data_IF_307789117164
#
_entry.id   IF_307789117164
#
_cell.length_a   1.000
_cell.length_b   1.000
_cell.length_c   1.000
_cell.angle_alpha   90.00
_cell.angle_beta   90.00
_cell.angle_gamma   90.00
#
_symmetry.space_group_name_H-M   'P 1'
#
loop_
_entity.id
_entity.type
_entity.pdbx_description
1 polymer ?
#
# COMPACT_ATOMS: atom_id res chain seq x y z
N UNK A 1 -70.21 267.15 -41.37
CA UNK A 1 -70.30 267.94 -41.56
C UNK A 1 -69.25 268.13 -42.68
N UNK A 2 -70.50 268.90 -43.77
CA UNK A 2 -71.53 268.11 -43.87
C UNK A 2 -71.54 266.85 -44.35
N UNK A 3 -70.23 266.36 -44.83
CA UNK A 3 -70.11 266.15 -45.72
C UNK A 3 -69.28 264.56 -46.11
N UNK A 4 -70.06 263.51 -46.51
CA UNK A 4 -70.65 262.49 -46.08
C UNK A 4 -71.26 261.45 -46.74
N UNK A 5 -70.96 260.09 -45.76
CA UNK A 5 -71.57 258.81 -46.03
C UNK A 5 -70.69 258.38 -47.35
N UNK A 6 -70.24 257.75 -46.75
CA UNK A 6 -69.36 255.96 -46.92
C UNK A 6 -69.69 255.70 -45.64
N UNK A 7 -70.47 254.44 -45.23
CA UNK A 7 -71.33 254.47 -44.12
C UNK A 7 -70.29 253.74 -42.69
N UNK A 8 -70.29 254.08 -41.59
CA UNK A 8 -70.02 253.43 -40.31
C UNK A 8 -70.11 251.98 -40.10
N UNK A 9 -71.29 251.73 -40.61
CA UNK A 9 -72.29 250.16 -40.61
C UNK A 9 -70.79 249.19 -41.53
N UNK A 10 -70.10 250.30 -42.78
CA UNK A 10 -69.86 249.41 -43.18
C UNK A 10 -68.43 248.86 -42.73
N UNK A 11 -67.68 250.09 -42.38
CA UNK A 11 -66.51 249.52 -41.10
C UNK A 11 -66.83 248.66 -40.29
N UNK A 12 -67.60 248.85 -39.05
CA UNK A 12 -68.46 247.94 -38.70
C UNK A 12 -68.57 246.11 -38.65
N UNK A 13 -68.90 246.55 -40.11
CA UNK A 13 -69.06 244.89 -40.75
C UNK A 13 -67.70 244.18 -41.37
N UNK A 14 -66.56 245.20 -41.74
CA UNK A 14 -65.06 244.05 -41.81
C UNK A 14 -64.83 244.10 -40.46
N UNK A 15 -65.25 245.25 -38.94
CA UNK A 15 -64.20 244.84 -37.89
C UNK A 15 -65.03 243.43 -37.26
N UNK A 16 -66.20 243.15 -37.45
CA UNK A 16 -66.79 242.40 -36.99
C UNK A 16 -66.34 240.75 -38.01
N UNK A 17 -66.42 241.06 -39.29
CA UNK A 17 -65.71 239.80 -40.13
C UNK A 17 -64.03 239.30 -39.92
N UNK A 18 -63.58 240.61 -39.96
CA UNK A 18 -62.17 240.40 -39.36
C UNK A 18 -62.22 239.78 -37.63
N UNK A 19 -63.06 240.11 -36.97
CA UNK A 19 -62.88 239.28 -35.40
C UNK A 19 -63.21 237.80 -35.92
N UNK A 20 -64.18 237.60 -36.59
CA UNK A 20 -64.88 236.11 -37.08
C UNK A 20 -64.08 235.55 -37.53
N UNK A 21 -63.09 236.14 -38.60
CA UNK A 21 -62.12 235.17 -39.27
C UNK A 21 -60.91 235.15 -38.25
N UNK A 22 -60.57 236.17 -37.70
CA UNK A 22 -59.71 235.18 -36.25
C UNK A 22 -59.55 234.49 -35.52
N UNK A 23 -61.38 234.73 -34.67
CA UNK A 23 -61.70 233.23 -34.54
C UNK A 23 -61.92 231.64 -34.89
N UNK A 24 -61.99 231.89 -36.32
CA UNK A 24 -61.66 230.91 -37.23
C UNK A 24 -60.42 230.36 -37.30
N UNK A 25 -59.69 231.16 -37.59
CA UNK A 25 -58.27 230.86 -37.89
C UNK A 25 -57.40 230.44 -36.18
N UNK A 26 -58.00 230.94 -34.93
CA UNK A 26 -57.72 230.61 -33.95
C UNK A 26 -57.80 228.90 -33.48
N UNK A 27 -59.45 228.72 -33.88
CA UNK A 27 -60.14 227.31 -33.97
C UNK A 27 -59.71 226.25 -34.85
N UNK A 28 -59.09 226.81 -35.84
CA UNK A 28 -58.14 226.12 -36.57
C UNK A 28 -57.27 225.91 -36.46
N UNK A 29 -55.87 226.51 -35.68
CA UNK A 29 -54.81 226.12 -34.90
C UNK A 29 -55.07 225.13 -33.80
N UNK A 30 -55.65 225.89 -33.08
CA UNK A 30 -56.42 224.78 -31.70
C UNK A 30 -56.81 223.61 -32.10
N UNK A 31 -57.52 223.45 -33.05
CA UNK A 31 -57.64 222.43 -33.79
C UNK A 31 -56.47 221.17 -34.24
N UNK A 32 -55.39 221.71 -34.95
CA UNK A 32 -54.12 221.47 -35.28
C UNK A 32 -53.26 221.17 -34.57
N UNK A 33 -53.02 222.44 -33.39
CA UNK A 33 -52.08 222.03 -32.04
C UNK A 33 -52.59 220.27 -31.52
N UNK A 34 -54.28 220.76 -31.21
CA UNK A 34 -54.63 219.31 -30.87
C UNK A 34 -54.30 218.03 -31.49
N UNK A 35 -54.02 218.35 -32.70
CA UNK A 35 -53.95 216.74 -33.61
C UNK A 35 -52.37 216.62 -33.78
N UNK A 36 -51.91 217.45 -33.89
CA UNK A 36 -50.01 217.52 -33.85
C UNK A 36 -49.67 217.21 -32.59
N UNK A 37 -50.54 217.19 -31.52
CA UNK A 37 -50.58 216.53 -30.37
C UNK A 37 -50.55 215.36 -29.56
N UNK A 38 -52.24 215.27 -30.59
CA UNK A 38 -52.28 213.79 -30.97
C UNK A 38 -51.34 212.46 -31.86
N UNK A 39 -51.03 213.61 -32.42
CA UNK A 39 -49.38 212.22 -33.57
C UNK A 39 -48.30 212.54 -32.85
N UNK A 40 -47.46 213.79 -31.63
CA UNK A 40 -46.93 213.14 -30.95
C UNK A 40 -46.72 212.61 -29.78
N UNK A 41 -48.34 212.25 -29.20
CA UNK A 41 -48.37 211.68 -28.68
C UNK A 41 -48.82 210.11 -28.95
N UNK A 42 -49.08 209.88 -30.34
CA UNK A 42 -49.27 208.79 -31.33
C UNK A 42 -48.04 207.91 -31.87
N UNK A 43 -47.83 208.81 -32.26
CA UNK A 43 -46.01 208.46 -33.11
C UNK A 43 -44.98 207.34 -32.15
N UNK A 44 -45.06 207.80 -30.62
CA UNK A 44 -44.17 206.94 -29.56
C UNK A 44 -45.10 205.78 -29.19
N UNK A 45 -46.23 205.41 -28.98
CA UNK A 45 -47.13 204.49 -29.23
C UNK A 45 -47.06 203.66 -30.12
N UNK A 46 -47.61 204.00 -31.68
CA UNK A 46 -46.92 202.92 -32.85
C UNK A 46 -45.68 202.59 -32.53
N UNK A 47 -44.56 203.36 -32.20
CA UNK A 47 -43.07 202.90 -32.43
C UNK A 47 -42.44 201.98 -31.33
N UNK A 48 -43.31 202.02 -30.18
CA UNK A 48 -43.48 201.35 -29.48
C UNK A 48 -44.14 200.20 -29.27
N UNK A 49 -45.44 199.42 -29.50
CA UNK A 49 -45.94 198.79 -30.21
C UNK A 49 -45.51 198.02 -31.28
N UNK A 50 -44.76 198.82 -32.66
CA UNK A 50 -43.71 197.88 -33.32
C UNK A 50 -42.86 196.91 -32.84
N UNK A 51 -42.38 197.47 -31.81
CA UNK A 51 -40.64 197.38 -30.97
C UNK A 51 -41.40 195.89 -30.24
N UNK A 52 -42.50 196.07 -29.71
CA UNK A 52 -43.17 194.93 -28.65
C UNK A 52 -43.44 193.43 -29.41
N UNK A 53 -44.43 194.18 -30.63
CA UNK A 53 -43.91 193.12 -31.52
C UNK A 53 -42.95 192.33 -31.81
N UNK A 54 -41.95 193.49 -32.33
CA UNK A 54 -40.87 192.61 -32.55
C UNK A 54 -39.76 191.58 -31.76
N UNK A 55 -39.75 192.63 -30.40
CA UNK A 55 -38.84 191.82 -29.22
C UNK A 55 -40.09 190.25 -28.85
N UNK A 56 -41.27 190.52 -29.10
CA UNK A 56 -42.22 189.80 -28.72
C UNK A 56 -42.21 188.32 -29.76
N UNK A 57 -42.35 188.61 -31.01
CA UNK A 57 -42.18 187.47 -32.10
C UNK A 57 -40.44 187.18 -31.95
N UNK A 58 -39.67 188.08 -32.01
CA UNK A 58 -38.41 187.14 -31.64
C UNK A 58 -38.17 186.36 -30.77
N UNK A 59 -38.84 186.65 -29.43
CA UNK A 59 -39.03 185.92 -27.89
C UNK A 59 -38.99 184.55 -28.40
N UNK A 60 -40.66 184.32 -29.00
CA UNK A 60 -41.82 183.40 -29.02
C UNK A 60 -40.59 182.47 -30.49
N UNK A 61 -39.91 183.22 -31.45
CA UNK A 61 -38.82 182.70 -32.14
C UNK A 61 -37.69 181.63 -31.25
N UNK A 62 -37.19 182.70 -30.19
CA UNK A 62 -36.00 181.90 -29.31
C UNK A 62 -36.45 180.87 -28.35
N UNK A 63 -37.83 181.18 -28.22
CA UNK A 63 -38.62 179.99 -27.39
C UNK A 63 -39.02 178.62 -27.84
N UNK A 64 -39.38 178.82 -28.96
CA UNK A 64 -39.89 177.63 -30.02
C UNK A 64 -38.49 176.66 -30.55
N UNK A 65 -37.64 177.41 -30.95
CA UNK A 65 -36.22 176.82 -31.67
C UNK A 65 -35.49 176.31 -30.43
N UNK A 66 -35.49 176.87 -28.61
CA UNK A 66 -35.12 176.02 -27.85
C UNK A 66 -36.05 174.72 -27.39
N UNK A 67 -37.46 174.85 -27.51
CA UNK A 67 -38.44 173.94 -27.55
C UNK A 67 -37.99 172.66 -28.68
N UNK A 68 -38.06 173.30 -29.97
CA UNK A 68 -37.52 172.28 -30.81
C UNK A 68 -36.59 171.45 -30.98
N UNK A 69 -35.56 171.90 -30.28
CA UNK A 69 -34.37 171.58 -30.20
C UNK A 69 -34.08 170.31 -29.19
N UNK A 70 -35.33 170.65 -27.81
CA UNK A 70 -35.31 170.32 -26.35
C UNK A 70 -36.20 168.97 -27.09
N UNK A 71 -36.98 169.07 -28.39
CA UNK A 71 -38.10 167.46 -28.62
C UNK A 71 -36.78 166.80 -29.47
N UNK A 72 -36.01 166.94 -30.18
CA UNK A 72 -35.02 166.47 -31.04
C UNK A 72 -34.07 166.19 -30.06
N UNK A 73 -33.33 166.81 -28.73
CA UNK A 73 -32.29 165.65 -27.82
C UNK A 73 -33.14 164.90 -27.43
N UNK A 74 -34.71 164.74 -27.18
CA UNK A 74 -35.51 164.15 -26.14
C UNK A 74 -35.74 162.98 -27.09
N UNK A 75 -35.71 163.18 -28.36
CA UNK A 75 -35.94 162.04 -29.47
C UNK A 75 -34.75 161.43 -29.61
N UNK A 76 -33.55 161.73 -29.87
CA UNK A 76 -32.42 161.33 -30.17
C UNK A 76 -32.09 160.18 -28.44
N UNK A 77 -32.29 160.82 -27.21
CA UNK A 77 -32.59 160.07 -26.29
C UNK A 77 -33.13 159.26 -25.86
N UNK A 78 -34.46 159.19 -26.16
CA UNK A 78 -35.53 157.62 -26.16
C UNK A 78 -35.14 157.03 -27.62
N UNK A 79 -34.83 157.22 -28.52
CA UNK A 79 -34.02 156.16 -29.69
C UNK A 79 -32.72 156.05 -28.96
N UNK A 80 -32.21 156.32 -28.53
CA UNK A 80 -30.80 155.51 -27.71
C UNK A 80 -31.53 154.67 -26.80
N UNK A 81 -31.94 155.03 -26.26
CA UNK A 81 -32.71 154.16 -24.74
C UNK A 81 -33.35 152.93 -25.57
N UNK A 82 -34.44 153.46 -26.29
CA UNK A 82 -34.79 152.15 -27.04
C UNK A 82 -33.76 151.15 -28.45
N UNK A 83 -32.54 151.43 -28.24
CA UNK A 83 -31.85 150.58 -28.92
C UNK A 83 -30.58 150.10 -27.85
N UNK A 84 -30.60 150.41 -26.96
CA UNK A 84 -29.84 149.96 -25.38
C UNK A 84 -30.80 148.90 -24.84
N UNK A 85 -32.21 148.90 -24.44
CA UNK A 85 -33.15 148.12 -23.95
C UNK A 85 -33.49 147.20 -24.99
N UNK A 86 -33.01 147.28 -26.09
CA UNK A 86 -33.03 145.96 -27.44
C UNK A 86 -32.37 145.43 -27.36
N UNK A 87 -30.99 145.83 -27.17
CA UNK A 87 -29.77 145.17 -27.36
C UNK A 87 -29.53 144.44 -25.70
N UNK A 88 -29.92 144.62 -24.44
CA UNK A 88 -29.96 144.46 -23.39
C UNK A 88 -30.69 143.11 -23.38
N UNK A 89 -31.99 143.80 -24.09
CA UNK A 89 -32.95 142.42 -24.53
C UNK A 89 -32.59 141.23 -25.30
N UNK A 90 -31.82 141.16 -25.99
CA UNK A 90 -31.29 140.24 -27.50
C UNK A 90 -30.10 139.57 -26.46
N UNK A 91 -29.18 140.39 -25.65
CA UNK A 91 -28.21 139.57 -24.88
C UNK A 91 -28.91 138.84 -23.66
N UNK A 92 -30.08 139.17 -23.05
CA UNK A 92 -30.54 138.31 -21.73
C UNK A 92 -31.44 137.37 -22.58
N UNK A 93 -31.91 137.03 -23.46
CA UNK A 93 -32.80 135.89 -24.27
C UNK A 93 -31.34 135.28 -24.72
N UNK A 94 -30.57 135.74 -25.42
CA UNK A 94 -29.37 134.81 -25.64
C UNK A 94 -28.79 133.73 -24.72
N UNK A 95 -28.39 134.73 -23.76
CA UNK A 95 -27.97 134.22 -22.60
C UNK A 95 -28.82 133.14 -21.60
N UNK A 96 -29.91 133.61 -21.53
CA UNK A 96 -30.77 132.20 -21.35
C UNK A 96 -31.12 131.23 -22.50
N UNK A 97 -31.36 131.40 -23.74
CA UNK A 97 -30.74 130.31 -24.64
C UNK A 97 -29.94 129.55 -24.26
N UNK A 98 -28.48 129.92 -24.04
CA UNK A 98 -27.12 129.45 -23.72
C UNK A 98 -27.52 128.77 -22.69
N UNK A 99 -27.76 129.13 -21.46
CA UNK A 99 -28.19 128.29 -19.67
C UNK A 99 -29.52 127.50 -20.19
N UNK A 100 -30.57 127.64 -20.51
CA UNK A 100 -31.35 126.42 -21.24
C UNK A 100 -30.52 125.43 -21.56
N UNK A 101 -29.21 125.68 -23.01
CA UNK A 101 -29.02 124.52 -23.33
C UNK A 101 -27.99 123.93 -22.43
N UNK A 102 -27.16 124.18 -21.89
CA UNK A 102 -26.39 124.21 -21.29
C UNK A 102 -26.83 122.98 -19.94
N UNK A 103 -27.98 123.35 -19.43
CA UNK A 103 -29.01 122.68 -18.24
C UNK A 103 -29.80 121.42 -19.09
N UNK A 104 -29.94 121.37 -20.39
CA UNK A 104 -30.79 120.35 -21.23
C UNK A 104 -29.70 119.66 -21.17
N UNK A 105 -28.07 119.54 -21.70
CA UNK A 105 -27.04 118.86 -22.16
C UNK A 105 -26.78 118.10 -20.55
N UNK A 106 -26.56 118.95 -19.92
CA UNK A 106 -26.17 118.16 -18.22
C UNK A 106 -27.37 117.38 -17.88
N UNK A 107 -28.42 117.78 -18.23
CA UNK A 107 -29.46 116.38 -17.80
C UNK A 107 -29.30 115.18 -18.49
N UNK A 108 -29.31 115.37 -20.20
CA UNK A 108 -28.96 114.49 -21.33
C UNK A 108 -27.70 113.44 -20.51
N UNK A 109 -26.78 114.20 -20.20
CA UNK A 109 -25.77 113.41 -19.69
C UNK A 109 -26.04 112.97 -18.38
N UNK A 110 -26.57 113.49 -16.99
CA UNK A 110 -26.91 112.65 -16.29
C UNK A 110 -27.53 111.32 -16.54
N UNK A 111 -28.96 111.67 -17.15
CA UNK A 111 -29.49 110.34 -17.93
C UNK A 111 -28.33 109.00 -18.60
N UNK A 112 -27.54 109.61 -19.05
CA UNK A 112 -26.76 108.76 -20.37
C UNK A 112 -25.87 107.96 -19.13
N UNK A 113 -25.38 108.75 -17.86
CA UNK A 113 -24.39 108.02 -16.90
C UNK A 113 -25.55 107.20 -15.86
N UNK A 114 -26.84 107.84 -15.43
CA UNK A 114 -27.31 106.96 -14.77
C UNK A 114 -27.76 105.34 -15.38
N UNK A 115 -28.25 105.74 -17.08
CA UNK A 115 -28.44 104.09 -17.33
C UNK A 115 -27.41 103.61 -17.48
N UNK A 116 -25.69 103.84 -17.63
CA UNK A 116 -24.73 102.94 -17.74
C UNK A 116 -24.73 102.70 -16.49
N UNK A 117 -25.01 103.20 -15.20
CA UNK A 117 -24.62 102.83 -13.95
C UNK A 117 -25.71 101.81 -14.12
N UNK A 118 -27.17 101.59 -14.35
CA UNK A 118 -28.27 100.84 -14.12
C UNK A 118 -27.67 99.55 -14.26
N UNK A 119 -27.35 99.28 -15.70
CA UNK A 119 -26.70 98.10 -16.67
C UNK A 119 -25.57 97.69 -16.04
N UNK A 120 -25.44 98.34 -15.50
CA UNK A 120 -23.65 97.90 -14.49
C UNK A 120 -24.06 97.37 -13.04
N UNK A 121 -25.01 98.11 -12.77
CA UNK A 121 -25.69 97.39 -11.33
C UNK A 121 -26.25 95.58 -11.59
N UNK A 122 -27.65 96.01 -12.81
CA UNK A 122 -27.60 94.47 -13.29
C UNK A 122 -27.09 93.77 -13.36
N UNK A 123 -26.04 93.77 -14.50
CA UNK A 123 -24.86 92.96 -14.90
C UNK A 123 -23.80 92.55 -13.37
N UNK A 124 -24.02 93.64 -12.28
CA UNK A 124 -23.31 92.97 -11.11
C UNK A 124 -24.06 92.28 -10.08
N UNK A 125 -25.66 91.98 -10.28
CA UNK A 125 -26.73 91.08 -9.35
C UNK A 125 -26.58 89.79 -10.13
N UNK A 126 -26.44 90.02 -11.64
CA UNK A 126 -26.77 88.86 -12.25
C UNK A 126 -24.91 87.86 -12.31
N UNK A 127 -23.69 88.65 -11.99
CA UNK A 127 -22.74 87.76 -11.04
C UNK A 127 -22.66 87.76 -9.73
N UNK A 128 -23.62 87.89 -9.21
CA UNK A 128 -23.36 87.70 -7.51
C UNK A 128 -24.36 86.19 -7.60
N UNK A 129 -25.63 86.61 -8.21
CA UNK A 129 -26.53 85.30 -8.73
C UNK A 129 -25.60 84.35 -9.36
N UNK A 130 -24.99 84.31 -10.08
CA UNK A 130 -23.86 82.90 -10.27
C UNK A 130 -23.05 82.78 -9.68
N UNK A 131 -22.41 83.81 -8.48
CA UNK A 131 -21.65 83.42 -7.71
C UNK A 131 -22.49 82.27 -6.05
N UNK A 132 -23.71 82.77 -6.24
CA UNK A 132 -24.48 81.79 -5.78
C UNK A 132 -24.90 80.67 -6.00
N UNK A 133 -25.36 80.48 -6.98
CA UNK A 133 -24.99 79.21 -8.13
C UNK A 133 -23.70 78.29 -7.58
N UNK A 134 -23.17 78.96 -8.43
CA UNK A 134 -21.67 77.87 -8.18
C UNK A 134 -20.93 77.64 -6.85
N UNK A 135 -21.47 78.39 -5.52
CA UNK A 135 -20.74 78.14 -4.41
C UNK A 135 -22.18 76.96 -4.12
N UNK A 136 -23.79 76.76 -4.57
CA UNK A 136 -24.47 75.73 -3.78
C UNK A 136 -24.15 74.42 -4.33
N UNK A 137 -23.70 74.79 -5.97
CA UNK A 137 -23.16 73.62 -7.03
C UNK A 137 -21.76 72.95 -6.29
N UNK A 138 -20.60 73.93 -5.69
CA UNK A 138 -19.61 73.72 -5.07
C UNK A 138 -20.03 72.56 -3.44
N UNK A 139 -21.17 73.11 -2.51
CA UNK A 139 -21.41 72.16 -1.67
C UNK A 139 -22.47 70.83 -2.03
N UNK A 140 -23.06 70.97 -3.01
CA UNK A 140 -23.46 69.71 -3.51
C UNK A 140 -22.33 68.73 -3.98
N UNK A 141 -21.66 69.15 -4.52
CA UNK A 141 -20.41 68.47 -5.21
C UNK A 141 -19.72 67.65 -4.23
N UNK A 142 -19.56 68.49 -2.87
CA UNK A 142 -18.80 68.34 -1.59
C UNK A 142 -19.10 67.22 -0.93
N UNK A 143 -20.78 67.33 -0.78
CA UNK A 143 -21.69 66.34 -0.32
C UNK A 143 -21.27 65.12 -0.78
N UNK A 144 -21.63 64.84 -2.05
CA UNK A 144 -21.49 64.37 -3.13
C UNK A 144 -19.98 63.29 -3.07
N UNK A 145 -18.80 63.87 -3.23
CA UNK A 145 -17.81 63.34 -2.70
C UNK A 145 -17.48 62.82 -1.42
N UNK A 146 -18.29 63.31 -0.53
CA UNK A 146 -17.87 62.62 0.90
C UNK A 146 -18.86 61.51 0.90
N UNK A 147 -20.16 61.57 0.24
CA UNK A 147 -21.09 60.62 0.48
C UNK A 147 -20.51 59.02 -0.54
N UNK A 148 -19.36 59.55 -1.02
CA UNK A 148 -18.90 58.58 -2.36
C UNK A 148 -17.62 58.13 -1.43
N UNK A 149 -17.16 58.93 -0.44
CA UNK A 149 -15.80 58.18 0.25
C UNK A 149 -16.23 57.69 1.26
N UNK A 150 -17.88 57.72 2.20
CA UNK A 150 -18.25 57.39 3.49
C UNK A 150 -18.93 55.61 2.40
N UNK A 151 -18.56 55.36 1.92
CA UNK A 151 -19.47 54.27 0.84
C UNK A 151 -17.87 53.89 0.21
N UNK A 152 -17.10 54.01 0.12
CA UNK A 152 -15.74 53.42 -0.18
C UNK A 152 -15.41 52.83 0.81
N UNK A 153 -15.29 53.67 1.92
CA UNK A 153 -15.09 53.34 3.20
C UNK A 153 -15.67 52.00 3.62
N UNK A 154 -16.67 51.83 3.58
CA UNK A 154 -17.92 50.69 3.79
C UNK A 154 -17.71 49.47 2.99
N UNK A 155 -17.55 49.82 1.52
CA UNK A 155 -17.13 48.91 0.75
C UNK A 155 -15.65 47.78 0.99
N UNK A 156 -14.91 48.81 1.94
CA UNK A 156 -13.64 48.16 1.74
C UNK A 156 -13.17 47.52 3.07
N UNK A 157 -14.15 47.97 4.57
CA UNK A 157 -14.63 47.12 5.56
C UNK A 157 -15.35 46.19 5.19
N UNK A 158 -16.12 45.48 4.29
CA UNK A 158 -17.09 44.82 3.85
C UNK A 158 -16.27 44.20 3.31
N UNK A 159 -15.03 44.16 2.41
CA UNK A 159 -14.40 43.17 1.50
C UNK A 159 -13.54 43.07 2.82
N UNK A 160 -12.85 42.89 3.47
CA UNK A 160 -11.91 43.06 4.63
C UNK A 160 -12.51 41.98 5.62
N UNK A 161 -13.62 42.36 5.85
CA UNK A 161 -14.48 41.27 6.53
C UNK A 161 -14.75 39.81 5.78
N UNK A 162 -15.35 39.90 4.23
CA UNK A 162 -15.33 38.41 3.70
C UNK A 162 -14.13 38.11 3.58
N UNK A 163 -12.85 38.83 3.73
CA UNK A 163 -11.50 38.00 3.07
C UNK A 163 -11.29 36.91 4.40
N UNK A 164 -11.35 37.83 5.59
CA UNK A 164 -11.23 37.28 7.17
C UNK A 164 -12.22 36.48 7.44
N UNK A 165 -13.07 36.37 7.25
CA UNK A 165 -14.30 34.83 7.13
C UNK A 165 -14.29 34.01 6.22
N UNK A 166 -13.50 34.13 4.93
CA UNK A 166 -12.79 33.07 4.21
C UNK A 166 -11.59 32.37 3.95
N UNK A 167 -10.70 32.99 5.30
CA UNK A 167 -9.50 32.54 5.76
C UNK A 167 -9.80 31.67 7.05
N UNK A 168 -10.85 32.17 7.81
CA UNK A 168 -11.35 31.32 8.78
C UNK A 168 -11.61 29.53 9.04
N UNK A 169 -12.88 30.45 7.82
CA UNK A 169 -12.97 28.79 7.61
C UNK A 169 -12.29 27.84 6.22
N UNK A 170 -11.21 28.89 5.73
CA UNK A 170 -10.40 27.99 5.00
C UNK A 170 -9.24 27.06 6.46
N UNK A 171 -8.85 27.86 7.34
CA UNK A 171 -8.28 27.11 8.15
C UNK A 171 -8.85 26.33 9.17
N UNK A 172 -10.02 26.26 9.35
CA UNK A 172 -11.32 25.35 10.30
C UNK A 172 -11.20 24.47 8.85
N UNK A 173 -11.29 23.90 7.80
CA UNK A 173 -11.33 22.72 6.47
C UNK A 173 -10.12 22.58 6.93
N UNK A 174 -8.98 23.21 7.06
CA UNK A 174 -7.35 22.33 6.77
C UNK A 174 -7.69 21.76 9.02
N UNK A 175 -7.48 22.45 9.56
CA UNK A 175 -7.93 21.46 11.04
C UNK A 175 -8.55 20.47 11.00
N UNK A 176 -10.01 20.45 10.49
CA UNK A 176 -11.00 19.51 10.04
C UNK A 176 -10.73 18.22 9.35
N UNK A 177 -10.07 18.42 8.45
CA UNK A 177 -9.05 17.66 7.69
C UNK A 177 -7.93 17.07 7.49
N UNK A 178 -7.05 17.81 8.81
CA UNK A 178 -6.21 17.47 9.29
C UNK A 178 -6.05 16.18 10.31
N UNK A 179 -7.38 16.40 11.24
CA UNK A 179 -7.92 15.64 12.72
C UNK A 179 -8.52 14.36 11.72
N UNK A 180 -8.90 14.55 10.58
CA UNK A 180 -9.63 13.31 9.85
C UNK A 180 -8.26 12.24 9.31
N UNK A 181 -7.55 12.76 8.83
CA UNK A 181 -6.05 12.41 8.58
C UNK A 181 -5.55 11.31 9.63
N UNK A 182 -5.60 12.59 11.28
CA UNK A 182 -4.73 11.83 12.16
C UNK A 182 -5.59 10.39 12.33
N UNK A 183 -6.88 10.68 12.49
CA UNK A 183 -8.05 9.59 13.26
C UNK A 183 -8.04 8.14 12.57
N UNK A 184 -7.37 8.43 11.07
CA UNK A 184 -7.68 7.24 9.81
C UNK A 184 -6.09 6.84 10.01
N UNK A 185 -5.28 7.45 10.32
CA UNK A 185 -3.39 7.00 10.29
C UNK A 185 -3.32 6.42 11.90
N UNK A 186 -3.87 7.23 12.67
CA UNK A 186 -4.06 5.99 13.97
C UNK A 186 -4.88 4.89 14.36
N UNK A 187 -5.68 4.84 13.48
CA UNK A 187 -6.81 3.46 13.19
C UNK A 187 -5.90 2.64 12.77
N UNK A 188 -5.17 3.04 11.54
CA UNK A 188 -4.60 2.09 10.99
C UNK A 188 -3.28 1.34 11.38
N UNK A 189 -2.49 2.54 12.40
CA UNK A 189 -1.27 2.02 12.90
C UNK A 189 -2.12 1.16 14.25
N UNK A 190 -2.98 0.75 14.57
CA UNK A 190 -3.44 0.79 15.70
C UNK A 190 -3.57 -0.87 15.38
N UNK A 191 -4.22 -0.42 13.92
CA UNK A 191 -4.91 -2.09 13.24
C UNK A 191 -3.16 -3.05 13.14
N UNK A 192 -2.24 -2.16 12.35
CA UNK A 192 -1.05 -3.32 12.21
C UNK A 192 -0.41 -3.33 13.34
N UNK A 193 -0.55 -2.35 14.86
CA UNK A 193 -0.06 -3.24 16.05
C UNK A 193 -0.35 -4.16 16.42
N UNK A 194 -1.91 -4.67 16.16
CA UNK A 194 -2.83 -5.27 16.73
C UNK A 194 -2.06 -6.68 16.03
N UNK A 195 -2.09 -6.92 14.55
CA UNK A 195 -1.36 -7.59 13.61
C UNK A 195 -0.08 -7.80 14.07
N UNK A 196 0.69 -7.21 14.32
CA UNK A 196 2.21 -7.36 15.03
C UNK A 196 2.44 -8.04 16.34
N UNK A 197 1.39 -7.20 17.21
CA UNK A 197 1.41 -8.45 18.14
C UNK A 197 0.85 -9.74 18.37
N UNK A 198 0.47 -10.29 17.19
CA UNK A 198 -0.89 -10.95 17.56
C UNK A 198 0.35 -12.36 17.19
N UNK A 199 1.18 -11.93 15.51
CA UNK A 199 2.28 -12.52 15.13
C UNK A 199 3.74 -12.65 15.74
N UNK A 200 3.87 -12.42 16.36
CA UNK A 200 4.88 -11.86 17.56
C UNK A 200 4.25 -12.78 18.75
N UNK A 201 3.11 -12.83 19.21
CA UNK A 201 2.72 -13.82 20.16
C UNK A 201 2.68 -15.11 19.57
N UNK A 202 2.21 -15.74 18.39
CA UNK A 202 2.64 -16.87 17.57
C UNK A 202 3.67 -17.72 17.55
N UNK A 203 4.50 -16.62 17.14
CA UNK A 203 6.15 -17.13 16.84
C UNK A 203 6.77 -16.96 18.19
N UNK A 204 6.64 -16.60 19.36
CA UNK A 204 6.85 -16.81 20.60
C UNK A 204 6.52 -18.48 21.43
N UNK A 205 5.33 -18.42 20.96
CA UNK A 205 4.31 -19.94 21.21
C UNK A 205 5.48 -20.74 20.52
N UNK A 206 5.44 -20.66 19.17
CA UNK A 206 6.50 -21.18 18.30
C UNK A 206 7.64 -21.53 18.67
N UNK A 207 8.61 -20.76 19.47
CA UNK A 207 9.58 -20.48 20.08
C UNK A 207 9.84 -21.48 20.98
N UNK A 208 8.80 -21.48 22.05
CA UNK A 208 8.69 -21.88 23.33
C UNK A 208 8.33 -23.47 23.04
N UNK A 209 8.09 -24.01 22.11
CA UNK A 209 7.64 -25.56 21.75
C UNK A 209 8.83 -25.83 21.23
N UNK A 210 9.79 -25.29 20.02
CA UNK A 210 10.93 -25.69 20.08
C UNK A 210 11.79 -25.58 20.89
N UNK A 211 11.63 -24.83 21.85
CA UNK A 211 12.62 -24.56 22.82
C UNK A 211 12.44 -25.95 23.74
N UNK A 212 10.99 -26.74 23.54
CA UNK A 212 10.85 -27.64 25.07
C UNK A 212 11.72 -28.54 24.46
N UNK A 213 11.29 -28.96 22.50
CA UNK A 213 11.95 -29.90 21.90
C UNK A 213 12.95 -29.96 21.84
N UNK A 214 14.15 -29.52 22.28
CA UNK A 214 15.77 -29.54 21.99
C UNK A 214 15.57 -29.27 23.48
N UNK A 215 15.12 -29.28 24.45
CA UNK A 215 15.40 -29.41 26.07
C UNK A 215 14.88 -31.52 26.30
N UNK A 216 14.09 -31.98 25.60
CA UNK A 216 13.74 -33.16 24.79
C UNK A 216 15.12 -34.10 24.45
N UNK A 217 15.44 -34.05 23.49
CA UNK A 217 16.09 -34.47 22.25
C UNK A 217 17.55 -35.04 22.55
N UNK A 218 18.17 -34.08 23.85
CA UNK A 218 19.91 -34.17 24.03
C UNK A 218 19.24 -35.60 25.25
N UNK A 219 18.49 -35.81 26.40
CA UNK A 219 18.16 -37.04 27.17
C UNK A 219 17.62 -38.06 26.36
N UNK A 220 16.87 -37.88 25.24
CA UNK A 220 16.82 -39.41 24.26
C UNK A 220 17.89 -39.36 23.49
N UNK A 221 18.93 -38.52 23.00
CA UNK A 221 19.78 -38.73 22.45
C UNK A 221 21.08 -39.54 23.49
N UNK A 222 20.93 -39.16 25.30
CA UNK A 222 21.54 -39.87 26.10
C UNK A 222 21.12 -41.15 26.82
N UNK A 223 20.09 -41.48 26.48
CA UNK A 223 19.25 -42.66 26.65
C UNK A 223 19.77 -43.64 25.26
N UNK A 224 19.73 -43.21 24.43
CA UNK A 224 19.91 -44.22 23.32
C UNK A 224 22.08 -44.42 23.31
N UNK A 225 22.25 -43.60 23.57
CA UNK A 225 23.63 -43.61 23.23
C UNK A 225 24.22 -44.66 24.99
N UNK A 226 23.35 -44.59 25.90
CA UNK A 226 23.44 -46.03 27.07
C UNK A 226 22.88 -46.97 26.59
N UNK A 227 21.84 -47.33 25.30
CA UNK A 227 21.18 -48.36 25.20
C UNK A 227 22.02 -48.70 24.02
N UNK A 228 22.98 -47.99 23.38
CA UNK A 228 24.30 -48.53 22.56
C UNK A 228 25.64 -48.99 23.06
N UNK A 229 25.74 -47.76 24.80
CA UNK A 229 26.92 -48.98 25.30
C UNK A 229 26.07 -50.12 25.67
N UNK A 230 25.16 -50.99 26.17
CA UNK A 230 25.27 -51.94 26.44
C UNK A 230 25.01 -53.27 25.74
N UNK A 231 24.72 -52.76 24.24
CA UNK A 231 24.37 -54.10 23.05
C UNK A 231 25.43 -53.85 22.56
N UNK A 232 26.32 -53.19 22.35
CA UNK A 232 28.05 -53.04 22.22
C UNK A 232 28.82 -54.17 23.38
N UNK A 233 28.34 -54.33 24.55
CA UNK A 233 29.18 -54.96 25.48
C UNK A 233 28.15 -56.34 25.25
N UNK A 234 26.64 -56.50 25.20
CA UNK A 234 26.47 -57.83 24.94
C UNK A 234 26.98 -58.21 23.79
N UNK A 235 27.07 -57.89 22.70
CA UNK A 235 27.79 -58.61 21.38
C UNK A 235 29.20 -58.94 21.80
N UNK A 236 29.82 -58.18 22.35
CA UNK A 236 31.21 -58.96 22.90
C UNK A 236 30.83 -59.44 23.60
N UNK A 237 30.44 -59.80 24.79
CA UNK A 237 29.92 -61.52 25.47
C UNK A 237 29.03 -62.63 24.49
N UNK A 238 28.32 -62.21 23.76
CA UNK A 238 27.93 -63.40 22.62
C UNK A 238 28.99 -63.66 21.65
N UNK A 239 30.03 -62.29 20.77
CA UNK A 239 31.12 -63.18 20.34
C UNK A 239 31.94 -63.87 21.19
N UNK A 240 31.96 -63.86 22.08
CA UNK A 240 33.25 -64.24 23.09
C UNK A 240 32.44 -65.88 23.38
N UNK A 241 31.77 -65.81 23.68
CA UNK A 241 30.55 -67.48 24.02
C UNK A 241 30.14 -68.39 22.48
N UNK A 242 30.42 -67.44 20.88
CA UNK A 242 30.34 -67.73 19.81
C UNK A 242 32.13 -68.77 19.99
N UNK A 243 33.20 -67.48 20.18
CA UNK A 243 34.26 -68.19 19.70
C UNK A 243 34.77 -69.28 21.42
N UNK A 244 34.16 -70.05 21.92
CA UNK A 244 34.39 -70.57 23.26
C UNK A 244 33.11 -71.84 22.55
N UNK A 245 32.32 -71.76 22.03
CA UNK A 245 31.47 -72.79 21.71
C UNK A 245 32.25 -73.28 20.01
N UNK A 246 33.00 -72.62 19.44
CA UNK A 246 33.14 -73.08 17.97
C UNK A 246 34.49 -73.66 18.47
N UNK A 247 35.52 -73.57 19.60
CA UNK A 247 36.55 -74.08 20.13
C UNK A 247 36.18 -75.20 20.65
N UNK A 248 35.03 -75.71 21.41
CA UNK A 248 34.54 -76.43 21.91
C UNK A 248 33.83 -77.87 20.88
N UNK A 249 33.22 -77.53 19.61
CA UNK A 249 32.75 -78.23 18.74
C UNK A 249 33.64 -78.42 17.60
N UNK A 250 35.35 -78.18 17.84
CA UNK A 250 36.29 -78.50 17.09
C UNK A 250 36.74 -79.73 18.00
N UNK A 251 37.15 -79.54 19.54
CA UNK A 251 37.37 -80.51 20.24
C UNK A 251 36.99 -81.89 20.02
N UNK A 252 35.37 -81.79 20.20
CA UNK A 252 34.69 -82.81 20.09
C UNK A 252 34.49 -83.36 18.88
N UNK A 253 34.29 -82.58 17.86
CA UNK A 253 34.94 -83.34 16.30
C UNK A 253 35.99 -84.09 16.34
N UNK A 254 37.56 -83.47 17.27
CA UNK A 254 38.00 -84.64 17.15
C UNK A 254 38.45 -85.43 17.99
N UNK A 255 37.79 -85.26 19.34
CA UNK A 255 37.22 -86.29 19.95
C UNK A 255 36.78 -87.74 19.26
N UNK A 256 35.62 -87.02 18.43
CA UNK A 256 34.72 -88.38 17.91
C UNK A 256 35.63 -88.84 16.88
N UNK A 257 36.67 -88.27 16.03
CA UNK A 257 37.37 -88.70 14.68
C UNK A 257 38.27 -89.66 15.81
N UNK A 258 39.19 -89.46 17.17
CA UNK A 258 40.13 -90.82 18.44
C UNK A 258 38.96 -91.91 18.23
N UNK A 259 37.70 -91.49 18.80
CA UNK A 259 36.69 -92.27 19.05
C UNK A 259 36.03 -93.33 18.12
N UNK A 260 36.06 -92.99 16.69
CA UNK A 260 35.79 -93.82 15.70
C UNK A 260 36.93 -94.41 14.98
N UNK A 261 37.99 -93.88 15.27
CA UNK A 261 39.36 -95.18 14.66
C UNK A 261 40.00 -96.01 16.19
N UNK A 262 39.17 -95.27 17.32
CA UNK A 262 39.64 -96.42 18.13
C UNK A 262 38.34 -97.31 17.92
N UNK A 263 37.05 -97.45 17.50
CA UNK A 263 35.84 -98.37 17.00
C UNK A 263 36.35 -98.99 16.31
N UNK A 264 36.82 -98.89 14.97
CA UNK A 264 37.45 -98.86 13.42
C UNK A 264 38.72 -99.97 14.18
N UNK A 265 39.80 -99.67 14.85
CA UNK A 265 40.38 -100.58 15.49
C UNK A 265 39.82 -102.13 15.90
N UNK A 266 39.56 -101.55 16.86
CA UNK A 266 38.66 -102.96 17.92
C UNK A 266 37.43 -103.53 17.08
N UNK A 267 37.05 -103.24 15.72
CA UNK A 267 36.26 -103.66 15.02
C UNK A 267 37.39 -104.89 13.65
N UNK A 268 38.60 -104.75 14.02
CA UNK A 268 39.99 -105.40 12.97
C UNK A 268 39.82 -106.48 14.45
N UNK A 269 40.38 -106.00 15.32
CA UNK A 269 40.82 -106.92 16.31
C UNK A 269 39.81 -108.19 16.68
N UNK A 270 38.08 -107.68 16.44
CA UNK A 270 37.31 -108.77 16.74
C UNK A 270 36.80 -109.50 15.49
N UNK A 271 37.21 -109.04 14.04
CA UNK A 271 37.34 -109.86 13.14
C UNK A 271 39.01 -111.11 13.36
N UNK A 272 39.85 -110.54 13.81
CA UNK A 272 41.05 -111.44 13.71
C UNK A 272 40.60 -112.15 14.98
N UNK A 273 39.94 -112.03 16.33
CA UNK A 273 39.79 -112.83 17.26
C UNK A 273 38.34 -114.06 16.81
N UNK A 274 37.53 -113.82 15.86
CA UNK A 274 36.84 -114.40 15.65
C UNK A 274 37.27 -115.13 14.17
N UNK A 275 37.90 -115.05 13.33
CA UNK A 275 38.85 -116.15 12.71
C UNK A 275 39.75 -116.77 13.78
N UNK A 276 40.32 -116.66 14.62
CA UNK A 276 41.14 -117.56 15.14
C UNK A 276 40.21 -118.31 16.41
N UNK A 277 39.00 -118.08 16.64
CA UNK A 277 38.18 -118.76 17.03
C UNK A 277 37.91 -119.83 16.09
N UNK A 278 37.13 -119.68 14.69
CA UNK A 278 37.20 -120.49 13.89
C UNK A 278 37.97 -121.79 13.32
N UNK A 279 39.58 -121.24 13.60
CA UNK A 279 40.52 -121.69 13.52
C UNK A 279 40.91 -122.79 14.38
N UNK A 280 40.70 -122.48 15.25
CA UNK A 280 40.56 -123.88 16.69
C UNK A 280 39.35 -124.38 16.97
N UNK A 281 38.07 -124.12 16.65
CA UNK A 281 37.32 -124.75 16.55
C UNK A 281 37.05 -126.01 15.32
N UNK A 282 37.38 -126.01 14.15
CA UNK A 282 37.61 -127.03 13.27
C UNK A 282 39.01 -127.97 13.82
N UNK A 283 40.34 -126.96 14.28
CA UNK A 283 41.20 -128.24 15.11
C UNK A 283 40.27 -129.30 16.03
N UNK A 284 39.44 -128.88 17.15
CA UNK A 284 38.45 -129.21 17.42
C UNK A 284 38.14 -130.37 17.74
N UNK A 285 37.41 -130.28 16.41
CA UNK A 285 36.38 -131.20 15.65
C UNK A 285 36.96 -132.30 14.98
N UNK A 286 38.59 -131.98 14.51
CA UNK A 286 39.44 -132.94 13.91
C UNK A 286 39.97 -133.59 15.05
N UNK A 287 40.52 -133.33 15.97
CA UNK A 287 40.79 -134.30 17.89
C UNK A 287 39.72 -134.82 17.83
N UNK A 288 38.01 -134.56 17.34
CA UNK A 288 37.42 -135.17 18.45
C UNK A 288 37.25 -137.05 16.72
N UNK A 289 37.22 -136.68 15.75
CA UNK A 289 37.26 -137.60 14.87
C UNK A 289 37.89 -138.62 14.96
N UNK A 290 39.49 -138.28 14.98
CA UNK A 290 40.76 -138.99 15.81
C UNK A 290 40.27 -140.10 16.99
N UNK A 291 39.94 -139.14 18.14
CA UNK A 291 39.12 -140.08 19.40
C UNK A 291 38.64 -141.23 19.05
N UNK A 292 37.77 -140.83 18.41
CA UNK A 292 36.24 -142.20 18.20
C UNK A 292 36.75 -143.14 17.12
N UNK A 293 37.64 -142.79 16.59
CA UNK A 293 38.73 -143.89 15.92
C UNK A 293 39.20 -144.53 16.62
N UNK A 294 39.91 -144.49 17.41
CA UNK A 294 40.96 -145.26 18.71
C UNK A 294 40.00 -145.89 20.12
N UNK A 295 38.77 -145.35 20.02
CA UNK A 295 37.84 -146.18 21.19
C UNK A 295 37.00 -147.24 20.19
N UNK A 296 37.00 -147.22 19.17
CA UNK A 296 36.63 -148.46 18.24
C UNK A 296 37.66 -149.32 18.35
N UNK A 297 38.59 -149.09 17.57
CA UNK A 297 39.68 -150.11 17.90
C UNK A 297 39.99 -150.80 18.84
N UNK A 298 40.09 -150.11 20.37
CA UNK A 298 40.22 -150.67 21.58
C UNK A 298 39.07 -151.71 22.09
N UNK A 299 37.65 -151.38 21.66
CA UNK A 299 36.61 -152.17 21.84
C UNK A 299 36.98 -153.22 21.20
N UNK A 300 37.25 -153.83 19.82
CA UNK A 300 37.57 -154.85 18.97
C UNK A 300 38.62 -155.50 19.45
N UNK A 301 39.40 -154.93 19.75
CA UNK A 301 40.52 -156.08 20.27
C UNK A 301 40.22 -155.79 22.00
N UNK A 302 39.36 -155.63 23.25
CA UNK A 302 38.84 -156.28 23.78
C UNK A 302 38.26 -157.46 23.58
N UNK A 303 37.12 -157.54 22.71
CA UNK A 303 36.14 -158.83 22.33
C UNK A 303 37.25 -160.12 21.63
N UNK A 304 38.52 -159.88 21.05
CA UNK A 304 39.44 -160.42 20.51
C UNK A 304 39.78 -161.83 21.76
N UNK A 305 40.00 -160.69 23.40
CA UNK A 305 40.84 -161.44 24.13
C UNK A 305 40.02 -162.10 24.59
N UNK A 306 38.53 -161.50 25.11
CA UNK A 306 37.73 -162.74 26.31
C UNK A 306 37.56 -164.02 25.52
N UNK A 307 37.24 -164.40 24.00
CA UNK A 307 37.06 -165.31 23.80
C UNK A 307 38.30 -166.36 23.61
N UNK A 308 39.41 -166.10 23.22
CA UNK A 308 40.62 -166.95 23.60
C UNK A 308 40.57 -167.54 24.45
N UNK A 309 39.70 -166.91 25.50
CA UNK A 309 40.31 -167.02 27.37
C UNK A 309 39.25 -168.30 27.40
N UNK A 310 38.48 -168.60 26.48
CA UNK A 310 36.81 -169.55 26.44
C UNK A 310 37.80 -170.88 26.59
N UNK A 311 38.30 -170.94 25.29
CA UNK A 311 38.66 -171.84 23.96
C UNK A 311 39.76 -172.62 25.44
N UNK A 312 40.76 -172.16 25.74
CA UNK A 312 41.88 -172.68 26.81
C UNK A 312 41.25 -173.47 27.70
N UNK A 313 40.29 -173.16 28.24
CA UNK A 313 39.62 -174.01 29.36
C UNK A 313 39.00 -175.07 28.62
N UNK A 314 38.11 -174.93 27.71
CA UNK A 314 37.56 -176.19 27.05
C UNK A 314 38.71 -177.34 26.53
N UNK A 315 39.87 -176.99 26.49
CA UNK A 315 41.03 -177.90 26.09
C UNK A 315 41.52 -178.44 27.30
N UNK A 316 41.36 -177.83 28.52
CA UNK A 316 41.98 -177.99 30.01
C UNK A 316 41.34 -178.65 30.20
N UNK A 317 40.18 -179.32 29.80
CA UNK A 317 39.14 -180.08 30.33
C UNK A 317 39.07 -181.52 29.96
N UNK A 318 39.02 -181.50 28.62
CA UNK A 318 39.47 -182.74 27.57
C UNK A 318 40.16 -183.70 27.99
N UNK A 319 41.71 -182.83 28.18
CA UNK A 319 42.82 -183.96 28.47
C UNK A 319 42.69 -184.73 29.80
N UNK A 320 41.69 -184.25 30.61
CA UNK A 320 41.36 -185.05 32.43
C UNK A 320 40.61 -186.08 32.04
N UNK A 321 39.70 -186.26 31.14
CA UNK A 321 38.52 -187.38 30.67
C UNK A 321 39.60 -188.30 30.04
N UNK A 322 40.01 -187.77 28.86
CA UNK A 322 41.13 -188.92 28.63
C UNK A 322 42.40 -189.98 29.11
N UNK A 323 42.50 -189.23 30.10
CA UNK A 323 43.26 -189.43 31.23
C UNK A 323 42.76 -191.05 31.95
N UNK A 324 41.61 -190.30 32.42
CA UNK A 324 40.51 -191.76 32.89
C UNK A 324 40.14 -192.75 32.32
N UNK A 325 39.82 -192.90 30.85
CA UNK A 325 39.49 -193.57 30.06
C UNK A 325 40.76 -194.76 30.37
N UNK A 326 41.95 -194.41 29.82
CA UNK A 326 43.31 -194.82 29.87
C UNK A 326 43.59 -196.18 30.69
N UNK A 327 43.42 -195.48 31.62
CA UNK A 327 43.42 -196.07 33.21
C UNK A 327 42.16 -197.17 33.65
N UNK A 328 41.36 -196.97 32.90
CA UNK A 328 40.11 -197.52 33.33
C UNK A 328 40.15 -198.75 32.38
N UNK A 329 40.41 -198.86 31.32
CA UNK A 329 40.59 -199.79 29.88
C UNK A 329 42.03 -200.82 30.41
N UNK A 330 42.88 -200.73 30.91
CA UNK A 330 44.30 -200.71 31.79
C UNK A 330 43.64 -201.78 32.48
N UNK A 331 43.15 -201.60 33.53
CA UNK A 331 42.37 -202.11 34.67
C UNK A 331 41.78 -203.68 34.28
N UNK A 332 41.04 -203.75 33.26
CA UNK A 332 40.02 -204.54 32.72
C UNK A 332 40.70 -205.14 31.79
N UNK A 333 41.81 -204.93 31.43
CA UNK A 333 42.75 -205.74 30.60
C UNK A 333 43.73 -207.04 31.48
N UNK A 334 43.86 -206.40 32.76
CA UNK A 334 45.02 -207.49 33.40
C UNK A 334 44.22 -208.22 34.18
N UNK A 335 43.07 -207.89 34.38
CA UNK A 335 41.82 -209.35 35.07
C UNK A 335 41.72 -209.82 33.72
N UNK A 336 41.91 -209.63 32.39
CA UNK A 336 41.62 -210.86 31.47
C UNK A 336 42.75 -211.74 31.25
N UNK A 337 44.42 -210.98 32.03
CA UNK A 337 45.59 -212.03 31.63
C UNK A 337 45.78 -212.82 32.71
N UNK A 338 45.35 -212.79 33.95
CA UNK A 338 45.43 -213.50 34.96
C UNK A 338 44.64 -214.91 36.21
N UNK A 339 43.51 -215.06 34.91
CA UNK A 339 42.82 -216.09 35.67
C UNK A 339 42.81 -216.76 34.68
N UNK A 340 43.63 -217.88 34.47
CA UNK A 340 43.45 -218.73 33.80
C UNK A 340 43.40 -220.33 34.33
N UNK A 341 42.05 -220.87 34.63
CA UNK A 341 42.04 -222.06 35.48
C UNK A 341 40.69 -222.77 35.13
N UNK A 342 39.37 -221.57 35.03
CA UNK A 342 37.92 -222.06 34.32
C UNK A 342 37.24 -221.59 33.44
N UNK A 343 36.91 -222.72 32.48
CA UNK A 343 36.26 -221.89 31.42
C UNK A 343 34.75 -221.36 31.28
N UNK A 344 34.18 -220.89 32.37
CA UNK A 344 32.90 -220.63 32.12
C UNK A 344 32.63 -219.30 33.00
N UNK A 345 33.65 -218.02 33.24
CA UNK A 345 33.04 -216.56 33.46
C UNK A 345 33.95 -215.96 32.18
N UNK A 346 34.26 -216.50 31.56
CA UNK A 346 35.21 -215.18 30.73
C UNK A 346 34.13 -214.50 29.69
N UNK A 347 33.13 -214.97 29.50
CA UNK A 347 32.08 -214.03 28.28
C UNK A 347 32.01 -212.52 28.63
N UNK A 348 31.40 -212.20 30.17
CA UNK A 348 31.10 -210.97 30.58
C UNK A 348 32.02 -209.78 30.72
N UNK A 349 33.35 -210.46 30.87
CA UNK A 349 34.35 -209.89 30.83
C UNK A 349 35.38 -208.66 29.44
N UNK A 350 34.37 -209.79 28.78
CA UNK A 350 35.15 -209.02 27.05
C UNK A 350 33.69 -207.90 26.79
N UNK A 351 32.65 -208.26 27.08
CA UNK A 351 31.49 -207.54 27.04
C UNK A 351 31.68 -206.09 27.19
N UNK A 352 32.46 -205.98 28.76
CA UNK A 352 32.58 -204.92 29.43
C UNK A 352 33.58 -203.82 29.18
N UNK A 353 34.77 -204.61 28.23
CA UNK A 353 35.79 -203.58 27.12
C UNK A 353 35.34 -202.94 26.40
N UNK A 354 34.27 -203.43 25.24
CA UNK A 354 33.38 -202.72 24.17
C UNK A 354 32.96 -201.38 24.02
N UNK A 355 32.06 -201.85 25.58
CA UNK A 355 31.41 -200.27 26.12
C UNK A 355 32.27 -199.50 26.58
N UNK A 356 33.30 -199.39 27.47
CA UNK A 356 34.14 -198.20 27.64
C UNK A 356 34.70 -197.58 26.35
N UNK A 357 35.27 -198.62 25.00
CA UNK A 357 35.04 -198.15 23.84
C UNK A 357 34.44 -197.14 23.06
N UNK A 358 33.53 -197.39 23.25
CA UNK A 358 32.48 -196.92 22.27
C UNK A 358 32.10 -195.45 22.63
N UNK A 359 31.62 -195.12 23.79
CA UNK A 359 31.36 -194.36 24.86
C UNK A 359 31.93 -192.96 24.66
N UNK A 360 33.13 -192.32 23.45
CA UNK A 360 33.99 -191.42 23.53
C UNK A 360 33.89 -190.10 22.38
N UNK A 361 32.72 -190.25 21.77
CA UNK A 361 32.89 -189.37 20.74
C UNK A 361 30.98 -188.62 19.90
N UNK A 362 31.34 -187.39 20.38
CA UNK A 362 30.07 -186.28 19.64
C UNK A 362 30.85 -185.20 19.12
N UNK A 363 30.15 -183.97 18.12
CA UNK A 363 30.27 -183.75 17.13
C UNK A 363 30.39 -182.68 16.70
N UNK A 364 30.24 -182.71 15.26
CA UNK A 364 30.63 -180.67 14.43
C UNK A 364 28.81 -180.29 14.65
N UNK A 365 29.34 -178.67 14.47
CA UNK A 365 28.65 -177.90 13.13
C UNK A 365 28.10 -176.09 13.81
N UNK A 366 28.02 -175.71 12.15
CA UNK A 366 27.25 -174.34 11.82
C UNK A 366 28.20 -172.97 12.35
N UNK A 367 27.40 -172.11 11.42
CA UNK A 367 27.64 -170.70 11.58
C UNK A 367 26.22 -169.83 10.55
N UNK A 368 26.23 -168.18 9.76
CA UNK A 368 27.21 -167.76 9.98
C UNK A 368 27.17 -166.32 10.73
N UNK A 369 26.58 -164.92 10.50
CA UNK A 369 25.73 -164.12 9.04
C UNK A 369 26.69 -162.75 8.85
N UNK A 370 25.91 -161.93 8.23
CA UNK A 370 26.47 -160.47 7.72
C UNK A 370 25.40 -159.71 7.76
N UNK A 371 25.06 -158.20 7.54
CA UNK A 371 24.85 -157.21 6.99
C UNK A 371 25.14 -155.69 6.78
N UNK A 372 24.40 -154.84 6.65
CA UNK A 372 24.73 -153.55 5.15
C UNK A 372 23.81 -152.02 5.58
N UNK A 373 24.44 -151.26 4.77
CA UNK A 373 23.53 -149.95 3.92
C UNK A 373 23.03 -149.03 4.63
N UNK A 374 23.18 -147.46 4.58
CA UNK A 374 22.95 -146.44 3.57
C UNK A 374 21.42 -145.01 4.18
N UNK A 375 21.61 -143.99 3.77
CA UNK A 375 21.10 -142.89 4.19
C UNK A 375 20.93 -141.43 4.26
N UNK A 376 20.65 -140.57 4.09
CA UNK A 376 20.13 -139.75 3.05
C UNK A 376 19.73 -138.11 3.49
N UNK A 377 20.19 -136.90 3.03
CA UNK A 377 19.27 -135.80 2.40
C UNK A 377 19.15 -134.76 4.03
N UNK A 378 19.38 -133.20 3.56
CA UNK A 378 18.92 -132.67 2.00
C UNK A 378 18.40 -131.25 2.81
N UNK A 379 19.07 -130.03 2.23
CA UNK A 379 18.72 -128.56 1.48
C UNK A 379 18.56 -127.36 3.02
N UNK A 380 18.13 -125.90 2.64
CA UNK A 380 17.49 -125.10 3.13
C UNK A 380 18.21 -123.56 2.76
N UNK A 381 17.55 -122.60 2.04
CA UNK A 381 17.74 -121.23 1.86
C UNK A 381 18.18 -120.23 2.67
N UNK A 382 18.86 -119.50 1.76
CA UNK A 382 18.19 -118.13 0.80
C UNK A 382 17.49 -116.93 1.28
N UNK A 383 18.23 -115.52 1.18
CA UNK A 383 17.30 -114.17 0.66
C UNK A 383 18.24 -112.72 0.13
N UNK A 384 17.97 -111.87 0.26
CA UNK A 384 18.32 -110.38 -0.89
C UNK A 384 17.66 -109.22 -0.63
N UNK A 385 17.50 -108.28 -1.41
CA UNK A 385 18.80 -107.92 -2.20
C UNK A 385 18.47 -106.09 -1.80
N UNK A 386 18.45 -105.22 -3.31
CA UNK A 386 18.96 -103.57 -3.03
C UNK A 386 17.93 -102.75 -3.74
N UNK A 387 17.92 -101.56 -4.80
CA UNK A 387 18.86 -100.71 -5.00
C UNK A 387 18.84 -99.33 -5.21
N UNK A 388 18.21 -98.32 -5.72
CA UNK A 388 18.87 -97.33 -6.55
C UNK A 388 18.17 -96.01 -6.75
N UNK A 389 18.85 -94.56 -7.25
CA UNK A 389 18.09 -93.75 -8.53
C UNK A 389 17.87 -92.68 -7.54
N UNK A 390 17.61 -90.87 -8.16
CA UNK A 390 17.79 -90.57 -9.93
C UNK A 390 17.75 -89.17 -8.87
N UNK A 391 18.12 -88.23 -10.43
CA UNK A 391 18.71 -86.48 -10.35
C UNK A 391 17.72 -85.59 -11.19
N UNK A 392 18.23 -84.22 -11.03
CA UNK A 392 17.97 -82.97 -12.09
C UNK A 392 17.50 -82.02 -11.24
N UNK A 393 17.15 -80.29 -11.36
CA UNK A 393 17.04 -79.65 -12.19
C UNK A 393 16.75 -78.18 -12.61
N UNK A 394 16.76 -77.02 -12.93
CA UNK A 394 17.90 -76.58 -14.22
C UNK A 394 18.03 -75.75 -14.52
N UNK A 395 18.75 -74.34 -14.60
CA UNK A 395 19.05 -73.51 -15.92
C UNK A 395 18.03 -72.63 -15.65
N UNK A 396 17.55 -71.45 -16.12
CA UNK A 396 18.46 -70.13 -16.80
C UNK A 396 18.33 -68.82 -16.54
N UNK A 397 19.27 -67.71 -17.25
CA UNK A 397 19.11 -66.27 -17.25
C UNK A 397 17.54 -65.52 -18.32
N UNK A 398 17.93 -64.23 -17.25
CA UNK A 398 17.28 -62.89 -18.10
C UNK A 398 16.49 -62.40 -18.93
N UNK A 399 16.60 -61.07 -18.70
CA UNK A 399 15.11 -60.39 -19.66
C UNK A 399 15.00 -59.71 -20.89
N UNK A 400 14.43 -58.87 -21.93
CA UNK A 400 14.71 -57.77 -21.82
C UNK A 400 13.60 -56.54 -21.94
N UNK A 401 14.59 -55.36 -22.27
CA UNK A 401 13.75 -54.05 -22.47
C UNK A 401 12.06 -53.41 -22.18
N UNK A 402 11.58 -52.30 -21.84
CA UNK A 402 12.15 -50.99 -22.55
C UNK A 402 11.69 -50.14 -23.71
N UNK A 403 10.72 -49.19 -23.74
CA UNK A 403 10.37 -48.55 -24.51
C UNK A 403 9.59 -47.34 -24.37
N UNK A 404 9.72 -45.78 -25.16
CA UNK A 404 8.35 -45.09 -24.82
C UNK A 404 8.53 -44.01 -23.75
N UNK A 405 9.38 -43.09 -23.99
CA UNK A 405 9.12 -41.75 -24.74
C UNK A 405 8.39 -40.52 -25.00
N UNK A 406 8.49 -39.50 -25.26
CA UNK A 406 7.50 -38.43 -24.71
C UNK A 406 7.19 -37.10 -25.34
N UNK A 407 6.28 -36.57 -24.61
CA UNK A 407 5.83 -34.44 -24.95
C UNK A 407 5.52 -34.01 -23.62
N UNK A 408 5.12 -32.80 -24.08
CA UNK A 408 5.33 -31.47 -24.91
C UNK A 408 6.16 -30.22 -24.81
N UNK A 409 6.45 -29.68 -24.88
CA UNK A 409 6.08 -27.83 -25.27
C UNK A 409 6.08 -26.62 -24.61
N UNK A 410 6.81 -25.57 -24.54
CA UNK A 410 6.24 -24.55 -24.37
C UNK A 410 5.41 -23.69 -25.32
N UNK A 411 4.78 -22.45 -24.86
CA UNK A 411 5.83 -21.23 -25.21
C UNK A 411 5.60 -20.03 -23.86
N UNK A 412 6.63 -19.12 -24.30
CA UNK A 412 6.60 -17.89 -24.45
C UNK A 412 6.17 -16.56 -22.85
N UNK A 413 6.69 -15.63 -23.42
CA UNK A 413 6.07 -14.45 -22.45
C UNK A 413 5.23 -13.85 -21.47
N UNK A 414 5.86 -12.87 -20.59
CA UNK A 414 6.34 -11.57 -21.20
C UNK A 414 6.48 -10.58 -20.32
N UNK A 415 7.26 -9.31 -20.09
CA UNK A 415 7.41 -8.31 -19.88
C UNK A 415 6.81 -7.01 -18.75
N UNK A 416 8.01 -6.68 -18.19
CA UNK A 416 8.23 -5.39 -17.46
C UNK A 416 7.54 -4.89 -16.07
N UNK A 417 7.96 -3.87 -15.67
CA UNK A 417 7.90 -2.82 -14.86
C UNK A 417 8.53 -2.62 -13.39
N UNK A 418 8.38 -1.93 -12.35
CA UNK A 418 8.52 -0.90 -11.65
C UNK A 418 9.09 -1.91 -9.86
N UNK A 419 10.24 -1.53 -9.75
CA UNK A 419 10.34 -0.67 -8.51
C UNK A 419 11.71 0.89 -8.09
#
# INVERSE_FOLDING_TARGET
>A
MADVIGSWEEKSLYLTQIQYLEEQLERCQFKYDELEKQNKDLAPKYSALEKDKKDTTESLKRSAAVKQKRVEELTEQLKTQQQTDQQDREELQLQHSQQKKELQDRINGLYSVSRTMVKKFEEQQELEEQLKQLMQEQSNIESMKKQLLDQREEHTAAIDSLMNELELEREKVIVEGQQAVDRCVEKKASKILRKERALHSERLQQLQVLLNENLVLPKEKDVLQDKKRVLCFEREQMKKALIKITQESISYKDEIKQLKEKCQKLRVDLKDRDAACKSMLTKKEDLCKRLDSVDKDRRQKTSEADQLKVELQREKSRRRQIKNVIQEAGITLSHILTELDKPSETEWKILRLLEILESTAPPSDQAPPSTTHMRRAVEGQNRRPLTPNQPGNSAVRRPPALSCAPQQADPEAGASADC
#
